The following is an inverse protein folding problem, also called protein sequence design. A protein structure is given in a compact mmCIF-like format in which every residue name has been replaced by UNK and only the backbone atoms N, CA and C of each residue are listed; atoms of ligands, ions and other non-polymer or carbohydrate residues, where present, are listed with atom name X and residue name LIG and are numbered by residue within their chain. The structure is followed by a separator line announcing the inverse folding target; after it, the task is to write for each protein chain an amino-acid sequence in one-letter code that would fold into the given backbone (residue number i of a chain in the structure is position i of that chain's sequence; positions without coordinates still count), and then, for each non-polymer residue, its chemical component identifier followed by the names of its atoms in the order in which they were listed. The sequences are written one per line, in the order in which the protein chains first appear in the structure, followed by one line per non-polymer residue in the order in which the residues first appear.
data_IF_308930591455
#
_entry.id   IF_308930591455
#
_cell.length_a   1.000
_cell.length_b   1.000
_cell.length_c   1.000
_cell.angle_alpha   90.00
_cell.angle_beta   90.00
_cell.angle_gamma   90.00
#
_symmetry.space_group_name_H-M   'P 1'
#
loop_
_entity.id
_entity.type
_entity.pdbx_description
1 polymer ?
#
# COMPACT_ATOMS: atom_id res chain seq x y z
N UNK A 1 1.81 -12.90 -16.23
CA UNK A 1 0.30 -12.33 -15.29
C UNK A 1 0.58 -10.73 -14.67
N UNK A 2 0.21 -9.88 -15.35
CA UNK A 2 0.23 -8.76 -15.53
C UNK A 2 0.73 -8.18 -13.75
N UNK A 3 1.84 -7.22 -13.70
CA UNK A 3 2.22 -6.55 -12.65
C UNK A 3 1.70 -5.70 -12.21
N UNK A 4 0.98 -5.21 -10.81
CA UNK A 4 0.31 -3.96 -10.25
C UNK A 4 1.51 -3.07 -10.80
N UNK A 5 0.66 -1.84 -11.07
CA UNK A 5 1.49 -0.97 -11.58
C UNK A 5 1.07 0.58 -10.33
N UNK A 6 2.32 0.70 -10.68
CA UNK A 6 2.64 1.78 -9.06
C UNK A 6 1.45 2.63 -9.11
N UNK A 7 0.83 3.51 -10.64
CA UNK A 7 -0.30 4.34 -10.28
C UNK A 7 -1.80 3.65 -10.30
N UNK A 8 -1.68 2.29 -10.41
CA UNK A 8 -2.89 1.49 -9.54
C UNK A 8 -2.82 1.34 -7.89
N UNK A 9 -1.75 1.46 -7.73
CA UNK A 9 -1.03 1.43 -5.83
C UNK A 9 -2.00 2.86 -5.72
N UNK A 10 -1.24 4.01 -6.11
CA UNK A 10 -1.33 5.25 -5.93
C UNK A 10 -3.12 5.93 -6.11
N UNK A 11 -3.63 5.28 -7.00
CA UNK A 11 -5.20 5.46 -7.40
C UNK A 11 -5.87 4.76 -6.08
N UNK A 12 -5.75 3.27 -5.49
CA UNK A 12 -6.19 2.94 -4.43
C UNK A 12 -5.76 3.72 -2.98
N UNK A 13 -4.67 4.20 -2.58
CA UNK A 13 -4.39 4.81 -1.70
C UNK A 13 -4.90 6.57 -1.46
N UNK A 14 -4.94 6.66 -2.75
CA UNK A 14 -5.71 8.00 -2.56
C UNK A 14 -7.56 8.00 -2.43
N UNK A 15 -7.98 7.07 -2.53
CA UNK A 15 -9.27 6.58 -2.65
C UNK A 15 -9.25 6.54 -1.25
N UNK A 16 -8.59 6.12 -0.38
CA UNK A 16 -8.22 5.28 1.08
C UNK A 16 -8.03 7.10 2.06
N UNK A 17 -7.11 7.76 1.68
CA UNK A 17 -7.01 9.18 1.83
C UNK A 17 -6.44 10.22 0.66
N UNK A 18 -7.06 11.24 0.80
CA UNK A 18 -6.73 12.16 -0.52
C UNK A 18 -5.84 12.98 0.02
N UNK A 19 -5.10 13.75 -0.56
CA UNK A 19 -4.16 14.95 -0.22
C UNK A 19 -2.80 14.77 0.24
N UNK A 20 -2.24 13.43 0.26
CA UNK A 20 -0.92 13.00 0.56
C UNK A 20 -0.30 12.96 -1.21
N UNK A 21 1.31 13.62 -1.68
CA UNK A 21 1.77 13.19 -1.88
C UNK A 21 2.17 11.81 -2.46
N UNK A 22 1.89 10.70 -2.79
CA UNK A 22 1.97 9.02 -2.80
C UNK A 22 3.48 9.02 -3.46
N UNK A 23 3.40 9.88 -4.63
CA UNK A 23 4.30 9.37 -5.45
C UNK A 23 5.73 10.60 -4.79
N UNK A 24 5.79 11.00 -4.78
CA UNK A 24 7.09 11.59 -3.89
C UNK A 24 7.60 10.93 -2.95
N UNK A 25 7.11 10.25 -1.86
CA UNK A 25 6.29 9.90 -0.17
C UNK A 25 7.52 8.84 -0.50
N UNK A 26 8.12 9.00 0.99
CA UNK A 26 9.28 7.97 1.19
C UNK A 26 9.02 7.60 2.50
N UNK A 27 8.46 8.26 3.60
CA UNK A 27 7.90 8.03 5.05
C UNK A 27 6.85 8.42 5.63
N UNK A 28 5.98 7.77 4.93
CA UNK A 28 4.24 7.98 5.19
C UNK A 28 4.07 7.71 6.68
N UNK A 29 4.13 6.53 6.74
CA UNK A 29 4.18 6.02 8.43
C UNK A 29 5.23 7.40 9.37
N UNK A 30 6.30 7.18 8.93
CA UNK A 30 7.80 7.73 9.57
C UNK A 30 6.93 9.39 10.27
N UNK A 31 6.57 10.42 9.27
CA UNK A 31 6.09 11.15 8.86
C UNK A 31 4.69 11.62 9.66
N UNK A 32 4.17 10.69 9.93
CA UNK A 32 2.43 10.41 10.40
C UNK A 32 1.76 10.78 9.08
N UNK A 33 1.79 10.82 8.25
CA UNK A 33 1.01 10.87 6.79
C UNK A 33 -0.14 9.95 7.07
N UNK A 34 0.43 8.92 6.96
CA UNK A 34 -0.62 8.29 7.42
C UNK A 34 -0.69 7.34 8.99
N UNK A 35 -1.47 6.87 9.31
CA UNK A 35 -1.50 6.04 10.67
C UNK A 35 -2.15 4.54 10.74
N UNK A 36 -2.11 3.80 11.39
CA UNK A 36 -2.65 2.68 11.82
C UNK A 36 -3.87 2.49 11.53
N UNK A 37 -4.98 3.69 11.80
CA UNK A 37 -6.43 3.29 10.94
C UNK A 37 -5.83 3.25 9.88
N UNK A 38 -5.08 4.18 8.87
CA UNK A 38 -5.00 4.10 7.54
C UNK A 38 -4.18 2.98 6.91
N UNK A 39 -3.70 2.41 7.49
CA UNK A 39 -2.71 0.86 7.12
C UNK A 39 -3.99 0.21 7.46
N UNK A 40 -4.76 -0.37 8.21
CA UNK A 40 -5.81 -1.01 8.13
C UNK A 40 -6.70 -0.67 7.03
N UNK A 41 -7.25 0.33 6.84
CA UNK A 41 -7.88 0.68 5.57
C UNK A 41 -7.27 0.33 4.07
N UNK A 42 -5.91 0.72 4.12
CA UNK A 42 -5.10 0.24 2.58
C UNK A 42 -4.85 -1.13 2.97
N UNK A 43 -4.88 -1.95 3.86
CA UNK A 43 -4.78 -3.53 3.70
C UNK A 43 -6.35 -3.79 3.09
N UNK A 44 -7.41 -3.41 3.78
CA UNK A 44 -8.38 -3.92 3.00
C UNK A 44 -9.11 -3.38 2.05
N UNK A 45 -8.51 -2.18 1.72
CA UNK A 45 -8.74 -2.19 -0.10
C UNK A 45 -7.70 -2.59 -0.80
N UNK A 46 -6.68 -3.53 -0.68
CA UNK A 46 -5.66 -4.41 -1.04
C UNK A 46 -6.42 -5.73 -1.83
N UNK A 47 -7.31 -5.89 -0.25
CA UNK A 47 -8.18 -7.10 -0.39
C UNK A 47 -8.97 -6.72 -1.43
N UNK A 48 -9.92 -5.78 -1.49
CA UNK A 48 -11.08 -5.16 -2.53
C UNK A 48 -10.46 -5.05 -3.92
N UNK A 49 -9.17 -4.88 -4.19
CA UNK A 49 -9.01 -4.54 -5.22
C UNK A 49 -8.25 -5.43 -6.02
N UNK A 50 -7.08 -5.81 -4.88
CA UNK A 50 -6.50 -7.11 -5.75
C UNK A 50 -6.77 -8.41 -5.27
N UNK A 51 -7.63 -8.28 -4.69
CA UNK A 51 -7.75 -9.67 -3.78
C UNK A 51 -6.77 -10.48 -3.48
N UNK A 52 -6.02 -9.91 -2.31
CA UNK A 52 -5.19 -10.30 -1.66
C UNK A 52 -4.96 -9.75 -0.54
N UNK A 53 -5.03 -11.25 0.10
CA UNK A 53 -4.30 -10.80 2.13
C UNK A 53 -2.99 -10.16 2.14
N UNK A 54 -2.79 -9.38 3.18
CA UNK A 54 -1.66 -8.84 3.62
C UNK A 54 -1.46 -9.85 4.89
N UNK A 55 -0.35 -10.40 4.69
CA UNK A 55 -0.33 -11.11 6.47
C UNK A 55 0.63 -10.23 7.17
N UNK A 56 0.47 -10.55 9.01
CA UNK A 56 0.73 -9.76 9.86
C UNK A 56 2.11 -9.45 9.71
N UNK A 57 3.02 -10.32 9.54
CA UNK A 57 4.68 -10.77 8.86
C UNK A 57 5.03 -8.57 8.35
N UNK A 58 3.92 -9.07 7.86
CA UNK A 58 4.16 -7.95 6.22
C UNK A 58 3.54 -6.13 6.70
N UNK A 59 3.20 -6.37 7.88
CA UNK A 59 2.75 -4.97 8.81
C UNK A 59 3.63 -4.52 9.16
N UNK A 60 4.57 -3.83 8.51
CA UNK A 60 5.72 -3.22 9.01
C UNK A 60 5.67 -1.31 8.62
N UNK A 61 5.94 -0.97 9.38
CA UNK A 61 6.65 0.38 8.77
C UNK A 61 7.06 0.49 7.39
N UNK A 62 8.31 -0.09 7.10
CA UNK A 62 8.93 -0.15 6.01
C UNK A 62 8.37 -0.07 4.83
N UNK A 63 6.96 -1.35 5.07
CA UNK A 63 6.26 -1.51 3.92
C UNK A 63 5.40 -0.17 3.38
N UNK A 64 5.32 0.81 4.26
CA UNK A 64 4.02 1.24 3.92
C UNK A 64 4.51 2.75 4.28
N UNK A 65 5.96 2.94 4.27
CA UNK A 65 6.42 4.14 4.02
C UNK A 65 6.35 4.99 2.37
N UNK A 66 6.68 4.31 1.90
CA UNK A 66 6.46 4.45 0.26
C UNK A 66 5.19 3.96 -0.35
N UNK A 67 4.61 4.40 -1.65
CA UNK A 67 4.20 3.65 -2.83
C UNK A 67 5.19 2.64 -3.35
N UNK A 68 6.09 2.73 -3.67
CA UNK A 68 7.34 2.12 -4.37
C UNK A 68 7.48 0.93 -3.34
N UNK A 69 7.24 0.97 -1.87
CA UNK A 69 7.30 -0.37 -1.05
C UNK A 69 6.13 -1.36 -1.22
N UNK A 70 5.02 -0.57 -1.08
CA UNK A 70 4.14 -0.69 -0.79
C UNK A 70 3.80 -1.49 -1.97
N UNK A 71 4.19 -0.91 -3.70
CA UNK A 71 3.64 -1.78 -4.47
C UNK A 71 4.50 -2.65 -4.48
N UNK A 72 5.44 -3.12 -4.24
CA UNK A 72 6.58 -4.46 -4.41
C UNK A 72 6.19 -5.35 -3.54
N UNK A 73 5.14 -4.69 -2.32
CA UNK A 73 5.05 -6.05 -1.07
C UNK A 73 3.77 -6.50 -2.06
N UNK A 74 2.66 -5.65 -2.59
CA UNK A 74 1.54 -5.78 -3.78
C UNK A 74 2.35 -7.55 -4.49
N UNK A 75 2.82 -6.78 -5.53
CA UNK A 75 3.49 -7.68 -6.77
C UNK A 75 4.15 -8.85 -5.83
N UNK A 76 4.90 -8.88 -4.68
CA UNK A 76 5.36 -9.93 -4.06
C UNK A 76 4.07 -11.18 -4.03
N UNK A 77 3.22 -10.53 -3.05
CA UNK A 77 2.05 -11.55 -2.62
C UNK A 77 1.20 -11.82 -3.78
N UNK A 78 0.96 -11.23 -4.78
CA UNK A 78 0.29 -11.41 -6.06
C UNK A 78 1.00 -13.09 -6.85
N UNK A 79 2.39 -12.56 -6.65
CA UNK A 79 3.25 -13.92 -7.24
C UNK A 79 3.05 -15.14 -6.22
N UNK A 80 2.58 -14.96 -4.93
CA UNK A 80 2.86 -15.72 -4.20
C UNK A 80 1.54 -16.78 -3.73
N UNK A 81 0.82 -16.48 -4.94
CA UNK A 81 -1.08 -16.49 -4.99
C UNK A 81 -0.70 -17.49 -6.30
#
# INVERSE_FOLDING_TARGET
MEEITLDAVIEMLEDVKEGVDYRNATALVDNREIDSFDILAIISAIDDEFDLSVPAKDIVPANFNSTQSLCALINRLAEEE
#
